data_IF_755106450953
#
_entry.id   IF_755106450953
#
_cell.length_a   1.000
_cell.length_b   1.000
_cell.length_c   1.000
_cell.angle_alpha   90.00
_cell.angle_beta   90.00
_cell.angle_gamma   90.00
#
_symmetry.space_group_name_H-M   'P 1'
#
loop_
_entity.id
_entity.type
_entity.pdbx_description
1 polymer ?
#
# COMPACT_ATOMS: atom_id res chain seq x y z
N UNK A 1 9.12 28.98 -1.16
CA UNK A 1 9.76 27.21 -0.91
C UNK A 1 10.65 27.04 0.46
N UNK A 2 10.62 25.85 1.04
CA UNK A 2 11.02 25.70 2.01
C UNK A 2 12.34 25.05 1.63
N UNK A 3 13.80 25.05 2.56
CA UNK A 3 15.00 25.03 2.21
C UNK A 3 14.84 23.45 2.23
N UNK A 4 15.20 23.10 1.41
CA UNK A 4 16.27 21.21 1.02
C UNK A 4 16.99 21.03 1.91
N UNK A 5 16.61 20.11 3.24
CA UNK A 5 17.46 19.55 3.67
C UNK A 5 19.33 18.56 2.94
N UNK A 6 20.11 18.63 3.56
CA UNK A 6 21.38 18.60 2.49
C UNK A 6 21.42 18.89 1.13
N UNK A 7 20.83 19.94 0.51
CA UNK A 7 21.35 21.12 -0.60
C UNK A 7 21.53 22.01 -0.62
N UNK A 8 22.00 22.61 -0.11
CA UNK A 8 22.29 24.11 0.46
C UNK A 8 22.01 25.48 -0.60
N UNK A 9 20.62 25.91 -0.53
CA UNK A 9 20.14 27.22 -1.59
C UNK A 9 19.42 26.30 -2.21
N UNK A 10 18.83 24.76 -2.32
CA UNK A 10 18.02 24.73 -2.99
C UNK A 10 16.53 24.66 -2.68
N UNK A 11 15.64 24.77 -3.12
CA UNK A 11 14.34 24.68 -2.38
C UNK A 11 13.33 23.65 -2.96
N UNK A 12 12.19 23.18 -2.08
CA UNK A 12 11.06 22.52 -2.83
C UNK A 12 10.15 23.13 -3.59
N UNK A 13 10.15 22.31 -4.87
CA UNK A 13 9.23 23.46 -5.42
C UNK A 13 7.47 22.48 -5.17
N UNK A 14 7.53 20.96 -5.74
CA UNK A 14 5.96 20.67 -4.77
C UNK A 14 6.45 19.59 -4.21
N UNK A 15 5.75 19.32 -2.68
CA UNK A 15 6.08 17.76 -1.83
C UNK A 15 5.12 16.86 -2.97
N UNK A 16 5.56 15.78 -2.92
CA UNK A 16 4.79 15.04 -3.98
C UNK A 16 3.87 14.19 -3.71
N UNK A 17 2.99 13.62 -4.42
CA UNK A 17 1.66 12.97 -4.10
C UNK A 17 1.33 11.94 -2.85
N UNK A 18 2.61 11.25 -2.71
CA UNK A 18 2.19 10.09 -1.45
C UNK A 18 3.41 9.82 -0.89
N UNK A 19 3.40 10.73 0.29
CA UNK A 19 4.30 10.14 1.49
C UNK A 19 4.36 8.35 1.89
N UNK A 20 5.23 8.01 2.44
CA UNK A 20 5.34 7.00 3.08
C UNK A 20 5.86 7.01 4.25
N UNK A 21 4.84 5.93 5.76
CA UNK A 21 5.03 6.33 6.60
C UNK A 21 5.55 5.06 7.42
N UNK A 22 6.60 5.10 8.01
CA UNK A 22 7.50 3.86 8.90
C UNK A 22 6.32 3.64 10.05
N UNK A 23 6.41 2.47 10.49
CA UNK A 23 5.60 2.17 11.85
C UNK A 23 6.03 2.82 13.22
N UNK A 24 6.82 3.47 13.40
CA UNK A 24 7.22 4.80 14.47
C UNK A 24 6.66 5.75 13.74
N UNK A 25 6.37 6.40 13.04
CA UNK A 25 5.76 7.49 12.30
C UNK A 25 6.67 8.49 11.35
N UNK A 26 7.88 8.33 11.23
CA UNK A 26 8.81 8.61 10.34
C UNK A 26 8.84 8.88 9.21
N UNK A 27 8.42 9.74 8.53
CA UNK A 27 8.20 10.19 7.01
C UNK A 27 9.26 10.13 5.81
N UNK A 28 8.42 9.60 4.82
CA UNK A 28 9.30 9.50 3.45
C UNK A 28 8.60 9.95 2.12
N UNK A 29 9.82 10.86 1.91
CA UNK A 29 8.92 11.90 0.64
C UNK A 29 9.95 11.65 -0.56
N UNK A 30 9.10 11.60 -1.72
CA UNK A 30 9.82 12.00 -2.94
C UNK A 30 9.48 13.53 -3.47
N UNK A 31 9.96 14.62 -3.73
CA UNK A 31 9.86 16.11 -3.80
C UNK A 31 10.76 16.35 -5.17
N UNK A 32 9.83 17.12 -5.80
CA UNK A 32 10.44 18.54 -6.37
C UNK A 32 11.35 19.13 -5.93
N UNK A 33 12.28 19.59 -7.21
CA UNK A 33 13.04 21.06 -6.36
C UNK A 33 12.93 22.07 -7.86
N UNK A 34 13.02 23.30 -7.11
CA UNK A 34 13.17 24.53 -8.23
C UNK A 34 14.39 24.51 -8.70
N UNK A 35 14.17 24.71 -9.99
CA UNK A 35 15.13 24.45 -10.97
C UNK A 35 15.71 26.11 -10.57
N UNK A 36 17.01 25.93 -10.57
CA UNK A 36 17.86 27.01 -10.55
C UNK A 36 17.95 27.64 -9.76
N UNK A 37 17.39 26.90 -7.94
CA UNK A 37 17.58 27.19 -6.90
C UNK A 37 19.24 26.14 -6.25
N UNK A 38 19.96 26.51 -5.94
CA UNK A 38 20.84 25.79 -4.88
C UNK A 38 21.78 25.22 -6.12
N UNK A 39 21.87 25.12 -7.57
CA UNK A 39 22.91 23.77 -8.50
C UNK A 39 21.64 23.16 -9.02
N UNK A 40 19.99 23.02 -8.47
CA UNK A 40 19.11 22.66 -9.27
C UNK A 40 18.80 22.60 -10.48
N UNK A 41 19.41 21.82 -11.54
CA UNK A 41 19.07 21.51 -13.31
C UNK A 41 17.38 20.99 -13.13
N UNK A 42 16.63 20.85 -14.42
CA UNK A 42 15.85 20.11 -15.15
C UNK A 42 16.54 18.83 -15.35
N UNK A 43 18.14 18.03 -15.04
CA UNK A 43 17.98 17.08 -14.92
C UNK A 43 18.41 16.20 -13.59
N UNK A 44 18.47 16.82 -12.19
CA UNK A 44 18.62 16.87 -11.23
C UNK A 44 17.26 17.52 -10.08
N UNK A 45 15.75 17.37 -10.71
CA UNK A 45 15.19 18.23 -9.57
C UNK A 45 14.29 17.57 -9.01
N UNK A 46 14.32 16.37 -9.20
CA UNK A 46 13.80 15.38 -8.52
C UNK A 46 15.00 14.51 -7.40
N UNK A 47 13.78 14.26 -6.15
CA UNK A 47 14.84 13.50 -4.98
C UNK A 47 13.98 12.78 -4.63
N UNK A 48 14.40 12.06 -3.55
CA UNK A 48 13.79 11.07 -2.40
C UNK A 48 14.43 11.46 -0.93
N UNK A 49 13.62 11.41 -0.25
CA UNK A 49 13.82 11.94 1.55
C UNK A 49 13.68 11.20 2.23
N UNK A 50 13.84 10.96 3.69
CA UNK A 50 13.25 10.35 4.46
C UNK A 50 14.51 10.66 5.81
N UNK A 51 13.16 10.30 6.81
CA UNK A 51 12.95 10.94 8.53
C UNK A 51 14.23 9.43 9.37
N UNK A 52 14.06 8.50 8.53
CA UNK A 52 14.40 6.80 9.56
C UNK A 52 15.48 7.32 9.94
N UNK A 53 16.23 8.08 9.54
CA UNK A 53 17.64 8.09 10.23
C UNK A 53 17.71 9.03 11.33
N UNK A 54 16.65 9.37 11.90
CA UNK A 54 16.24 10.48 12.95
C UNK A 54 16.85 12.02 12.61
N UNK A 55 16.32 12.76 13.45
CA UNK A 55 16.95 14.03 13.64
C UNK A 55 16.60 14.92 11.89
N UNK A 56 15.50 14.65 11.46
CA UNK A 56 14.57 15.41 10.24
C UNK A 56 14.75 14.70 8.82
N UNK A 57 13.94 15.12 8.09
CA UNK A 57 14.50 14.54 6.41
C UNK A 57 16.25 14.37 6.18
N UNK A 58 15.95 13.89 5.19
CA UNK A 58 17.53 13.48 4.89
C UNK A 58 17.46 13.20 3.76
N UNK A 59 18.41 13.72 2.61
CA UNK A 59 18.06 12.80 1.34
C UNK A 59 19.05 11.52 1.04
N UNK A 60 18.56 10.89 0.61
CA UNK A 60 18.57 9.29 0.24
C UNK A 60 18.76 9.53 -1.02
N UNK A 61 18.74 10.26 -2.28
CA UNK A 61 18.86 10.20 -3.87
C UNK A 61 18.54 11.47 -4.50
N UNK A 62 18.81 11.56 -5.59
CA UNK A 62 18.55 12.15 -6.80
C UNK A 62 18.87 12.07 -7.96
N UNK A 63 18.00 12.45 -9.19
CA UNK A 63 18.22 12.20 -10.30
C UNK A 63 19.89 12.91 -10.56
N UNK A 64 20.24 12.29 -11.37
CA UNK A 64 22.04 12.43 -12.39
C UNK A 64 22.76 11.63 -11.27
N UNK A 65 22.43 10.91 -10.37
CA UNK A 65 22.97 10.50 -8.81
C UNK A 65 23.81 9.32 -9.86
N UNK A 66 24.76 8.90 -9.34
CA UNK A 66 25.14 7.85 -9.94
C UNK A 66 24.44 6.02 -8.74
N UNK A 67 23.91 4.86 -9.47
CA UNK A 67 23.43 3.81 -9.29
C UNK A 67 24.42 2.86 -8.27
N UNK A 68 24.31 2.87 -7.65
CA UNK A 68 25.59 1.51 -7.23
C UNK A 68 25.32 0.38 -7.85
N UNK A 69 26.26 -0.45 -7.74
CA UNK A 69 26.29 -1.51 -8.49
C UNK A 69 26.22 -1.69 -10.27
N UNK A 70 25.69 -0.59 -11.31
CA UNK A 70 25.77 -0.57 -12.18
C UNK A 70 26.23 0.95 -13.17
N UNK A 71 27.83 0.27 -13.27
CA UNK A 71 29.11 1.23 -13.69
C UNK A 71 28.32 2.46 -14.74
N UNK A 72 28.40 3.17 -14.56
CA UNK A 72 28.54 4.47 -15.70
C UNK A 72 26.69 4.69 -16.08
N UNK A 73 26.29 3.69 -14.97
CA UNK A 73 24.43 4.33 -14.84
C UNK A 73 23.78 6.04 -13.55
N UNK A 74 23.28 6.51 -14.30
CA UNK A 74 22.40 7.02 -13.39
C UNK A 74 20.83 7.21 -13.22
N UNK A 75 20.44 7.79 -12.43
CA UNK A 75 19.46 8.25 -11.97
C UNK A 75 18.74 8.89 -13.10
N UNK A 76 17.52 8.62 -14.03
CA UNK A 76 17.08 9.16 -15.48
C UNK A 76 15.72 9.73 -14.52
N UNK A 77 14.57 8.70 -13.68
CA UNK A 77 13.78 9.47 -13.00
C UNK A 77 13.60 8.18 -11.54
N UNK A 78 12.49 8.83 -10.68
CA UNK A 78 12.18 8.05 -9.82
C UNK A 78 10.73 7.35 -10.46
N UNK A 79 10.84 6.33 -10.09
CA UNK A 79 9.63 5.26 -11.37
C UNK A 79 8.16 5.66 -10.45
N UNK A 80 7.89 5.65 -9.30
CA UNK A 80 7.10 5.90 -8.45
C UNK A 80 7.68 6.29 -7.13
N UNK A 81 6.26 6.65 -5.97
CA UNK A 81 7.20 7.14 -4.58
C UNK A 81 7.65 6.21 -3.74
N UNK A 82 8.12 6.87 -2.14
CA UNK A 82 8.97 5.75 -1.50
C UNK A 82 7.86 4.55 -1.21
N UNK A 83 8.19 3.29 -1.53
CA UNK A 83 7.51 1.97 -1.36
C UNK A 83 7.26 1.59 0.32
N UNK A 84 8.69 1.38 0.19
CA UNK A 84 8.84 1.17 1.80
C UNK A 84 9.59 1.52 2.74
N UNK A 85 9.20 1.57 4.01
CA UNK A 85 10.17 2.77 4.91
C UNK A 85 10.22 1.75 6.11
N UNK A 86 11.18 1.69 7.11
CA UNK A 86 10.96 1.19 8.62
C UNK A 86 12.07 1.64 9.74
N UNK A 87 12.06 2.41 10.15
CA UNK A 87 12.73 2.91 11.36
C UNK A 87 13.56 1.35 12.26
N UNK A 88 14.79 1.18 11.64
CA UNK A 88 15.60 0.17 12.46
C UNK A 88 16.34 0.08 13.65
N UNK A 89 16.43 1.39 14.18
CA UNK A 89 17.07 1.77 15.34
C UNK A 89 16.85 3.65 15.39
N UNK A 90 17.50 3.74 16.86
CA UNK A 90 17.50 5.14 17.44
C UNK A 90 18.11 6.55 15.99
N UNK A 91 18.82 6.21 14.83
CA UNK A 91 19.47 6.77 13.85
C UNK A 91 19.80 5.95 13.04
N UNK A 92 18.88 5.12 12.78
CA UNK A 92 18.82 4.15 11.66
C UNK A 92 17.43 3.91 11.04
N UNK A 93 17.58 3.39 9.79
CA UNK A 93 16.37 2.83 9.00
C UNK A 93 16.83 2.49 7.49
N UNK A 94 15.74 2.16 7.14
CA UNK A 94 15.67 1.78 6.01
C UNK A 94 14.57 2.58 4.69
N UNK A 95 14.83 2.34 3.55
CA UNK A 95 13.86 2.97 2.72
C UNK A 95 13.78 2.31 1.07
N UNK A 96 13.20 1.84 0.78
CA UNK A 96 12.89 1.40 -0.86
C UNK A 96 12.22 2.28 -1.68
N UNK A 97 13.01 2.14 -2.94
CA UNK A 97 12.28 3.42 -4.07
C UNK A 97 13.09 2.62 -5.23
N UNK A 98 11.86 2.73 -6.48
CA UNK A 98 12.47 2.37 -7.47
C UNK A 98 12.66 3.49 -8.62
N UNK A 99 13.83 3.15 -9.38
CA UNK A 99 14.26 4.14 -10.36
C UNK A 99 14.45 3.81 -11.58
N UNK A 100 13.98 4.61 -13.16
CA UNK A 100 14.48 4.16 -14.06
C UNK A 100 15.99 4.84 -14.32
N UNK A 101 16.83 4.31 -15.18
CA UNK A 101 18.35 4.58 -15.02
C UNK A 101 18.16 5.24 -16.25
N UNK A 102 19.67 6.01 -16.45
CA UNK A 102 19.82 6.61 -17.73
C UNK A 102 21.97 6.30 -18.06
N UNK A 103 22.23 6.01 -19.30
CA UNK A 103 23.27 5.84 -19.49
C UNK A 103 23.40 4.30 -20.38
N UNK A 104 24.20 3.13 -19.92
CA UNK A 104 24.37 2.53 -21.07
C UNK A 104 22.75 1.74 -21.83
N UNK A 105 22.07 1.62 -20.54
CA UNK A 105 20.98 1.50 -21.24
C UNK A 105 19.67 1.89 -20.35
N UNK A 106 18.46 1.97 -20.61
CA UNK A 106 17.31 2.47 -20.29
C UNK A 106 16.50 0.88 -19.28
N UNK A 107 16.79 1.08 -17.91
CA UNK A 107 16.06 0.00 -17.52
C UNK A 107 15.64 0.50 -15.73
N UNK A 108 14.59 -0.34 -15.46
CA UNK A 108 14.13 -0.16 -13.94
C UNK A 108 14.94 -0.74 -12.69
N UNK A 109 15.50 -0.58 -12.12
CA UNK A 109 16.18 -0.68 -11.07
C UNK A 109 15.31 -0.26 -9.13
N UNK A 110 15.15 -1.14 -8.77
CA UNK A 110 14.75 -1.32 -7.22
C UNK A 110 16.02 -1.08 -5.94
N UNK A 111 15.53 0.15 -5.71
CA UNK A 111 16.99 0.28 -5.01
C UNK A 111 16.49 0.11 -3.48
N UNK A 112 17.78 0.13 -2.34
CA UNK A 112 17.69 0.28 -0.70
C UNK A 112 18.49 1.15 -0.44
N UNK A 113 18.10 2.38 0.35
CA UNK A 113 18.53 2.96 1.28
C UNK A 113 19.05 2.97 2.49
N UNK A 114 19.63 2.71 2.64
CA UNK A 114 20.40 2.39 4.27
C UNK A 114 20.97 3.38 5.15
N UNK A 115 20.47 3.90 6.10
CA UNK A 115 20.73 5.20 6.63
C UNK A 115 21.30 4.60 8.29
N UNK A 116 22.46 5.22 8.57
CA UNK A 116 23.06 4.96 10.01
C UNK A 116 23.95 6.28 9.99
N UNK A 117 22.81 6.86 11.27
CA UNK A 117 23.24 8.55 11.76
C UNK A 117 23.93 9.05 10.46
N UNK A 118 24.47 9.89 10.20
CA UNK A 118 25.02 10.97 9.45
C UNK A 118 25.00 10.24 7.75
N UNK A 119 25.48 8.78 7.49
CA UNK A 119 25.33 7.97 6.74
C UNK A 119 24.31 7.37 5.97
N UNK A 120 24.53 7.67 4.59
CA UNK A 120 23.26 7.02 3.76
C UNK A 120 24.30 5.98 2.45
N UNK A 121 24.03 4.66 2.79
CA UNK A 121 24.05 3.99 2.13
C UNK A 121 23.17 3.45 0.98
N UNK A 122 23.42 3.71 -0.50
CA UNK A 122 22.37 3.12 -1.44
C UNK A 122 22.60 1.46 -2.28
N UNK A 123 22.28 0.46 -2.10
CA UNK A 123 22.04 -0.96 -3.15
C UNK A 123 21.05 -0.97 -3.44
N UNK A 124 21.39 -2.07 -4.53
CA UNK A 124 20.45 -2.69 -5.73
C UNK A 124 20.30 -3.76 -5.06
N UNK A 125 18.72 -3.83 -4.92
CA UNK A 125 17.78 -5.14 -4.65
C UNK A 125 17.72 -5.82 -6.06
N UNK A 126 16.99 -5.21 -6.89
CA UNK A 126 16.58 -5.74 -8.32
C UNK A 126 16.86 -5.09 -9.55
N UNK A 127 17.41 -5.39 -10.54
CA UNK A 127 17.31 -4.75 -12.09
C UNK A 127 16.82 -5.78 -13.14
N UNK A 128 16.28 -5.01 -14.20
CA UNK A 128 15.58 -5.40 -14.99
C UNK A 128 16.83 -5.98 -15.94
N UNK A 129 15.89 -7.62 -16.08
CA UNK A 129 17.41 -8.13 -17.16
C UNK A 129 17.90 -8.99 -16.82
N UNK A 130 18.15 -8.77 -15.06
CA UNK A 130 18.92 -9.74 -14.11
C UNK A 130 17.86 -11.51 -13.65
N UNK A 131 18.63 -12.66 -13.39
CA UNK A 131 17.43 -13.94 -13.11
C UNK A 131 16.73 -13.39 -12.15
N UNK A 132 15.46 -13.58 -11.78
CA UNK A 132 14.56 -13.53 -10.86
C UNK A 132 15.02 -14.80 -9.58
N UNK A 133 15.11 -14.54 -8.88
CA UNK A 133 16.02 -15.47 -7.86
C UNK A 133 14.58 -16.89 -7.76
N UNK A 134 15.33 -18.35 -7.71
CA UNK A 134 14.14 -19.14 -7.62
C UNK A 134 13.58 -19.32 -8.83
N UNK A 135 13.82 -19.02 -9.69
CA UNK A 135 12.93 -19.05 -10.99
C UNK A 135 13.89 -19.40 -12.24
N UNK A 136 14.06 -19.59 -13.15
CA UNK A 136 14.97 -19.72 -14.60
C UNK A 136 14.06 -18.40 -15.30
N UNK A 137 13.53 -17.55 -15.10
CA UNK A 137 12.84 -16.13 -15.38
C UNK A 137 14.19 -14.80 -15.20
N UNK A 138 14.25 -14.09 -16.52
CA UNK A 138 14.46 -12.58 -15.44
C UNK A 138 13.51 -11.85 -15.42
N UNK A 139 13.85 -10.52 -14.69
CA UNK A 139 12.80 -9.65 -14.55
C UNK A 139 12.60 -9.14 -15.78
N UNK A 140 11.18 -8.79 -16.20
CA UNK A 140 11.01 -8.04 -17.25
C UNK A 140 11.13 -6.81 -17.52
N UNK A 141 11.55 -6.41 -19.13
CA UNK A 141 12.14 -5.03 -19.23
C UNK A 141 10.77 -4.04 -19.80
N UNK A 142 9.66 -3.98 -18.62
CA UNK A 142 8.72 -3.28 -19.02
C UNK A 142 8.43 -2.25 -17.96
N UNK A 143 7.83 -1.04 -18.21
CA UNK A 143 7.49 -0.06 -17.47
C UNK A 143 6.84 -0.32 -16.34
N UNK A 144 7.20 -0.44 -14.90
CA UNK A 144 6.70 -0.98 -13.84
C UNK A 144 6.81 -2.47 -12.95
N UNK A 145 8.07 -2.91 -14.07
CA UNK A 145 8.25 -4.52 -13.60
C UNK A 145 8.68 -4.31 -12.37
N UNK A 146 8.77 -3.61 -11.22
CA UNK A 146 8.55 -3.42 -10.30
C UNK A 146 7.73 -2.53 -9.28
N UNK A 147 6.47 -2.52 -10.12
CA UNK A 147 5.48 -2.08 -9.87
C UNK A 147 4.81 -2.03 -8.40
N UNK A 148 4.87 -3.31 -8.07
CA UNK A 148 4.16 -3.18 -6.74
C UNK A 148 5.38 -3.88 -5.22
N UNK A 149 6.48 -2.75 -5.21
CA UNK A 149 7.59 -3.47 -4.04
C UNK A 149 6.71 -2.91 -2.29
N UNK A 150 6.10 -4.11 -1.74
CA UNK A 150 5.50 -4.17 -0.71
C UNK A 150 5.82 -3.42 0.48
N UNK A 151 5.92 -4.08 1.75
CA UNK A 151 5.57 -3.14 2.67
C UNK A 151 7.34 -3.51 3.64
N UNK A 152 7.89 -2.92 4.24
CA UNK A 152 8.96 -3.16 5.26
C UNK A 152 8.08 -4.07 6.19
N UNK A 153 8.84 -4.89 6.88
CA UNK A 153 9.01 -4.85 8.19
C UNK A 153 10.06 -4.01 9.66
N UNK A 154 9.65 -3.80 10.63
CA UNK A 154 10.30 -2.87 11.73
C UNK A 154 11.65 -3.37 11.93
N UNK A 155 12.61 -4.81 10.96
CA UNK A 155 13.65 -4.97 11.19
C UNK A 155 14.00 -4.18 9.66
N UNK A 156 13.07 -3.67 8.69
CA UNK A 156 13.95 -3.44 7.63
C UNK A 156 14.17 -4.50 6.07
N UNK A 157 13.46 -5.71 6.67
CA UNK A 157 13.08 -6.99 5.47
C UNK A 157 11.63 -6.50 5.09
N UNK A 158 11.74 -7.03 3.74
CA UNK A 158 10.81 -6.47 2.40
C UNK A 158 10.47 -7.27 1.64
N UNK A 159 9.42 -7.11 1.05
CA UNK A 159 8.54 -8.01 0.08
C UNK A 159 8.54 -6.91 -1.45
N UNK A 160 8.41 -8.03 -2.49
CA UNK A 160 8.42 -7.20 -3.75
C UNK A 160 7.82 -7.90 -4.66
N UNK A 161 7.01 -7.47 -5.63
CA UNK A 161 6.52 -8.31 -6.89
C UNK A 161 6.88 -7.36 -7.95
N UNK A 162 6.97 -8.51 -9.03
CA UNK A 162 8.08 -8.08 -9.95
C UNK A 162 7.10 -9.03 -11.27
N UNK A 163 7.34 -8.36 -12.25
CA UNK A 163 7.13 -9.25 -13.88
C UNK A 163 7.99 -9.83 -14.25
N UNK A 164 8.18 -11.00 -14.99
CA UNK A 164 8.83 -11.94 -15.08
C UNK A 164 9.08 -11.82 -16.97
N UNK A 165 10.06 -12.11 -17.81
CA UNK A 165 9.89 -11.98 -19.00
C UNK A 165 9.17 -13.68 -19.71
N UNK A 166 9.25 -14.38 -18.80
CA UNK A 166 9.04 -15.90 -19.71
C UNK A 166 7.43 -16.17 -19.52
N UNK A 167 6.68 -15.65 -19.95
CA UNK A 167 5.03 -15.71 -20.63
C UNK A 167 4.30 -14.60 -19.30
N UNK A 168 5.28 -13.45 -19.26
CA UNK A 168 4.94 -12.29 -18.20
C UNK A 168 4.01 -13.04 -17.04
N UNK A 169 4.59 -13.67 -16.44
CA UNK A 169 4.33 -13.95 -15.01
C UNK A 169 4.89 -13.41 -14.23
N UNK A 170 4.05 -13.19 -12.75
CA UNK A 170 4.20 -11.98 -11.51
C UNK A 170 4.79 -13.38 -10.28
N UNK A 171 5.39 -12.50 -9.78
CA UNK A 171 5.70 -13.37 -8.74
C UNK A 171 6.22 -11.91 -7.29
N UNK A 172 6.48 -12.60 -5.93
CA UNK A 172 6.61 -11.99 -5.03
C UNK A 172 8.09 -12.38 -4.07
N UNK A 173 8.87 -11.58 -4.17
CA UNK A 173 10.18 -11.73 -3.39
C UNK A 173 10.42 -11.70 -2.42
N UNK A 174 10.95 -12.05 -1.41
CA UNK A 174 11.23 -11.31 -0.09
C UNK A 174 12.69 -11.10 0.21
N UNK A 175 13.09 -9.68 0.64
CA UNK A 175 14.56 -9.60 0.69
C UNK A 175 15.09 -9.33 2.27
N UNK A 176 15.92 -9.72 2.64
CA UNK A 176 16.28 -9.95 4.20
C UNK A 176 17.33 -8.15 4.25
N UNK A 177 16.72 -7.61 5.65
CA UNK A 177 17.62 -6.90 5.87
C UNK A 177 19.39 -6.30 5.64
N UNK A 178 19.84 -8.12 6.32
CA UNK A 178 21.12 -8.25 6.05
C UNK A 178 22.07 -8.84 4.97
N UNK A 179 21.52 -7.80 3.76
CA UNK A 179 21.88 -7.79 1.96
C UNK A 179 22.07 -9.32 1.75
N UNK A 180 21.24 -10.25 2.14
CA UNK A 180 20.92 -11.53 1.50
C UNK A 180 20.35 -11.43 0.09
N UNK A 181 20.57 -12.11 -0.96
CA UNK A 181 19.74 -12.69 -2.15
C UNK A 181 18.66 -12.50 -1.84
N UNK A 182 17.51 -11.99 -2.53
CA UNK A 182 15.94 -12.08 -2.72
C UNK A 182 15.59 -13.41 -2.60
N UNK A 183 14.73 -13.82 -2.31
CA UNK A 183 14.32 -15.29 -1.96
C UNK A 183 12.61 -15.45 -3.02
N UNK A 184 12.19 -16.35 -3.40
CA UNK A 184 11.32 -16.31 -4.04
C UNK A 184 10.01 -16.94 -2.54
N UNK A 185 9.01 -16.25 -2.56
CA UNK A 185 7.82 -16.02 -1.71
C UNK A 185 7.02 -16.97 -2.64
N UNK A 186 6.56 -16.69 -3.99
CA UNK A 186 5.65 -17.34 -4.60
C UNK A 186 5.73 -16.81 -5.95
N UNK A 187 5.22 -17.71 -6.87
CA UNK A 187 5.27 -17.40 -8.43
C UNK A 187 3.82 -18.08 -9.04
N UNK A 188 3.86 -17.32 -10.42
CA UNK A 188 2.74 -18.07 -11.33
C UNK A 188 2.81 -19.34 -11.98
N UNK A 189 2.10 -20.10 -11.57
CA UNK A 189 2.11 -21.60 -11.53
C UNK A 189 2.25 -22.40 -10.38
N UNK A 190 2.74 -21.97 -9.61
CA UNK A 190 3.24 -22.20 -7.90
C UNK A 190 1.63 -22.75 -7.58
N UNK A 191 1.70 -24.46 -6.95
CA UNK A 191 0.46 -24.36 -6.22
C UNK A 191 -0.21 -23.52 -4.98
N UNK A 192 -1.28 -23.07 -4.74
CA UNK A 192 -1.90 -22.20 -4.56
C UNK A 192 -2.50 -23.22 -3.22
N UNK A 193 -1.73 -22.86 -2.04
CA UNK A 193 -2.55 -23.47 -0.84
C UNK A 193 -3.66 -23.22 -0.76
N UNK A 194 -4.31 -24.34 0.49
CA UNK A 194 -5.85 -23.81 0.54
C UNK A 194 -7.00 -23.96 -0.48
N UNK A 195 -6.55 -24.67 -1.93
CA UNK A 195 -7.01 -24.74 -3.27
C UNK A 195 -7.73 -26.19 -3.75
N UNK A 196 -7.17 -26.87 -3.11
CA UNK A 196 -7.42 -28.33 -3.84
C UNK A 196 -6.59 -28.92 -5.39
N UNK A 197 -5.58 -27.96 -5.19
CA UNK A 197 -4.64 -28.40 -6.26
C UNK A 197 -4.80 -27.07 -7.60
N UNK A 198 -5.60 -25.80 -7.06
CA UNK A 198 -5.38 -24.45 -8.49
C UNK A 198 -3.74 -24.31 -8.13
N UNK A 199 -3.49 -23.43 -9.62
CA UNK A 199 -2.02 -22.90 -9.15
C UNK A 199 -2.41 -21.96 -9.47
N UNK A 200 -1.46 -20.67 -9.10
CA UNK A 200 -1.44 -19.33 -8.98
C UNK A 200 -1.55 -19.01 -10.73
N UNK A 201 -2.58 -17.62 -11.05
CA UNK A 201 -2.18 -17.21 -12.30
C UNK A 201 -2.00 -16.39 -12.47
N UNK A 202 -2.18 -15.47 -11.34
CA UNK A 202 -1.74 -13.73 -11.07
C UNK A 202 -0.98 -13.53 -9.36
N UNK A 203 -0.46 -12.76 -9.31
CA UNK A 203 -0.47 -12.70 -8.02
C UNK A 203 0.21 -10.80 -8.12
N UNK A 204 -0.83 -10.34 -7.20
CA UNK A 204 -0.68 -8.98 -7.37
C UNK A 204 -0.73 -8.29 -5.43
N UNK A 205 -0.03 -7.29 -5.38
CA UNK A 205 0.14 -6.29 -4.66
C UNK A 205 0.02 -7.05 -3.17
N UNK A 206 1.45 -7.03 -2.61
CA UNK A 206 1.96 -7.76 -1.61
C UNK A 206 2.34 -6.43 -0.39
N UNK A 207 1.48 -6.98 0.80
CA UNK A 207 1.81 -5.90 2.01
C UNK A 207 2.87 -6.45 2.87
N UNK A 208 3.27 -5.93 3.56
CA UNK A 208 3.80 -6.84 4.66
C UNK A 208 3.79 -6.19 6.17
N UNK A 209 3.04 -6.79 7.05
CA UNK A 209 3.42 -6.14 8.46
C UNK A 209 4.60 -6.44 8.95
N UNK A 210 4.81 -5.76 10.14
CA UNK A 210 6.44 -4.97 10.95
C UNK A 210 6.71 -6.51 11.18
N UNK A 211 6.19 -8.00 11.67
CA UNK A 211 7.05 -8.90 11.82
C UNK A 211 7.12 -10.01 10.94
N UNK A 212 7.26 -9.52 9.34
CA UNK A 212 7.32 -10.27 8.32
C UNK A 212 6.51 -11.17 7.64
N UNK A 213 4.89 -11.06 7.94
CA UNK A 213 4.05 -11.35 7.85
C UNK A 213 3.15 -11.08 6.36
N UNK A 214 3.12 -11.86 5.39
CA UNK A 214 2.68 -10.87 4.18
C UNK A 214 1.02 -11.69 3.96
N UNK A 215 0.37 -10.39 3.23
CA UNK A 215 -0.51 -10.59 2.40
C UNK A 215 -1.01 -10.55 1.16
N UNK A 216 -1.41 -10.94 -0.01
CA UNK A 216 -1.71 -10.70 -1.46
C UNK A 216 -3.08 -11.41 -1.75
N UNK A 217 -2.83 -10.30 -2.44
CA UNK A 217 -4.25 -10.52 -3.97
C UNK A 217 -3.72 -12.08 -4.97
N UNK A 218 -4.13 -13.09 -5.34
CA UNK A 218 -4.17 -13.81 -6.55
C UNK A 218 -5.12 -14.33 -6.91
N UNK A 219 -5.44 -14.47 -8.44
CA UNK A 219 -6.05 -15.03 -9.16
C UNK A 219 -5.71 -16.71 -9.68
N UNK A 220 -6.78 -17.81 -9.89
CA UNK A 220 -6.60 -19.12 -9.98
C UNK A 220 -6.72 -19.62 -11.07
N UNK A 221 -5.74 -20.33 -11.79
CA UNK A 221 -5.67 -20.96 -12.74
C UNK A 221 -6.70 -22.01 -13.18
N UNK A 222 -7.00 -22.76 -12.50
CA UNK A 222 -8.15 -23.52 -12.41
C UNK A 222 -8.27 -24.14 -10.71
N UNK A 223 -9.40 -24.14 -9.85
CA UNK A 223 -9.57 -25.12 -9.11
C UNK A 223 -9.92 -26.47 -9.56
N UNK A 224 -9.23 -27.08 -8.52
CA UNK A 224 -10.02 -28.55 -8.23
C UNK A 224 -11.38 -28.79 -7.94
N UNK A 225 -12.09 -28.04 -7.76
CA UNK A 225 -13.52 -28.11 -7.34
C UNK A 225 -14.53 -27.93 -8.65
N UNK A 226 -13.89 -27.89 -9.72
CA UNK A 226 -14.64 -27.82 -11.45
C UNK A 226 -15.65 -26.60 -11.47
N UNK A 227 -15.83 -25.62 -9.77
CA UNK A 227 -16.77 -24.29 -10.11
C UNK A 227 -16.05 -23.30 -10.79
N UNK A 228 -16.93 -22.97 -11.94
CA UNK A 228 -16.20 -22.53 -13.08
C UNK A 228 -16.62 -20.87 -12.45
N UNK A 229 -15.32 -20.09 -12.54
CA UNK A 229 -15.45 -18.95 -12.37
C UNK A 229 -15.87 -18.37 -10.88
N UNK A 230 -16.11 -19.14 -9.97
CA UNK A 230 -16.75 -19.00 -8.63
C UNK A 230 -15.69 -18.85 -7.43
N UNK A 231 -14.70 -19.19 -7.65
CA UNK A 231 -13.38 -19.13 -6.69
C UNK A 231 -11.96 -18.67 -7.30
N UNK A 232 -12.12 -17.87 -8.34
CA UNK A 232 -10.21 -17.73 -8.65
C UNK A 232 -9.84 -16.43 -8.45
N UNK A 233 -10.05 -15.97 -7.45
CA UNK A 233 -9.70 -15.11 -6.50
C UNK A 233 -9.55 -15.26 -5.30
N UNK A 234 -8.64 -14.84 -4.11
CA UNK A 234 -8.72 -14.76 -2.88
C UNK A 234 -7.37 -14.04 -2.55
N UNK A 235 -7.51 -13.76 -1.62
CA UNK A 235 -6.74 -12.99 -0.25
C UNK A 235 -5.55 -14.29 0.25
N UNK A 236 -3.92 -14.63 0.12
CA UNK A 236 -3.25 -15.62 0.64
C UNK A 236 -2.46 -14.73 1.85
N UNK A 237 -2.03 -15.35 3.05
CA UNK A 237 -1.47 -14.82 3.92
C UNK A 237 -1.16 -15.83 4.63
N UNK A 238 0.86 -15.28 5.15
CA UNK A 238 1.56 -16.11 5.78
C UNK A 238 3.30 -15.58 5.65
N UNK A 239 4.56 -16.21 6.48
CA UNK A 239 5.35 -15.50 6.56
C UNK A 239 6.18 -15.29 5.32
N UNK A 240 7.00 -14.27 4.50
CA UNK A 240 7.72 -14.15 3.51
C UNK A 240 9.01 -14.73 3.69
N UNK A 241 9.61 -15.18 4.66
CA UNK A 241 10.59 -15.96 4.70
C UNK A 241 10.15 -17.08 4.60
N UNK A 242 9.04 -18.00 5.09
CA UNK A 242 8.69 -19.09 5.35
C UNK A 242 7.39 -19.36 4.25
N UNK A 243 7.79 -19.65 2.69
CA UNK A 243 6.29 -19.73 1.64
C UNK A 243 5.32 -20.83 1.79
N UNK A 244 5.72 -21.98 3.12
CA UNK A 244 5.07 -23.02 3.24
C UNK A 244 4.30 -22.98 4.38
N UNK A 245 3.69 -21.46 4.67
CA UNK A 245 2.62 -20.87 5.82
C UNK A 245 2.06 -20.38 5.52
N UNK A 246 2.22 -20.12 3.72
CA UNK A 246 0.64 -19.23 2.90
C UNK A 246 -0.07 -20.07 2.57
N UNK A 247 -1.32 -18.99 3.12
CA UNK A 247 -2.48 -19.72 3.34
C UNK A 247 -3.84 -18.98 2.36
N UNK A 248 -5.05 -19.39 2.32
CA UNK A 248 -6.29 -18.61 1.68
C UNK A 248 -6.68 -18.78 2.79
N UNK A 249 -6.57 -17.15 3.15
CA UNK A 249 -7.98 -16.62 4.19
C UNK A 249 -9.12 -15.93 4.45
N UNK A 250 -9.24 -15.43 2.48
CA UNK A 250 -10.29 -14.79 1.63
C UNK A 250 -10.45 -15.08 0.52
N UNK A 251 -11.25 -16.27 -0.01
CA UNK A 251 -11.96 -16.58 -1.61
C UNK A 251 -13.24 -16.21 -1.61
N UNK A 252 -13.18 -15.99 -2.99
CA UNK A 252 -14.35 -15.64 -3.67
C UNK A 252 -14.86 -16.86 -3.75
N UNK A 253 -16.42 -16.66 -3.35
CA UNK A 253 -17.63 -17.84 -3.05
C UNK A 253 -17.52 -18.35 -1.39
N UNK A 254 -16.35 -17.68 -0.80
CA UNK A 254 -16.29 -18.08 0.71
C UNK A 254 -17.79 -17.79 1.47
N UNK A 255 -18.34 -18.55 1.78
CA UNK A 255 -19.65 -18.67 2.55
C UNK A 255 -19.93 -18.18 4.82
N UNK A 256 -20.67 -18.38 5.29
CA UNK A 256 -20.95 -18.27 6.33
C UNK A 256 -19.69 -19.00 6.96
N UNK A 257 -19.31 -20.11 7.23
CA UNK A 257 -18.95 -21.32 7.58
C UNK A 257 -17.01 -20.48 7.55
N UNK A 258 -16.98 -19.53 7.20
CA UNK A 258 -15.40 -19.00 6.78
C UNK A 258 -15.69 -17.46 7.60
N UNK A 259 -16.79 -16.87 7.38
CA UNK A 259 -16.24 -15.41 7.40
C UNK A 259 -17.79 -15.17 8.40
N UNK A 260 -17.88 -14.77 9.78
CA UNK A 260 -18.80 -14.20 10.13
C UNK A 260 -19.64 -13.30 10.09
N UNK A 261 -20.84 -12.80 10.70
CA UNK A 261 -21.84 -12.04 10.18
C UNK A 261 -22.23 -11.48 8.56
N UNK A 262 -21.38 -12.60 8.10
CA UNK A 262 -22.49 -12.80 6.44
C UNK A 262 -23.83 -12.71 6.72
N UNK A 263 -24.84 -11.87 5.49
CA UNK A 263 -26.19 -12.57 5.57
C UNK A 263 -26.76 -13.61 5.18
N UNK A 264 -27.42 -14.39 5.39
CA UNK A 264 -27.90 -15.70 4.75
C UNK A 264 -28.05 -15.74 3.38
N UNK A 265 -27.16 -16.69 2.65
CA UNK A 265 -27.34 -17.21 1.62
C UNK A 265 -25.96 -16.23 0.82
N UNK A 266 -25.43 -15.48 1.70
CA UNK A 266 -24.44 -14.54 0.51
C UNK A 266 -23.47 -14.69 0.84
N UNK A 267 -22.65 -14.56 -0.23
CA UNK A 267 -20.94 -15.23 -0.13
C UNK A 267 -20.09 -14.20 -0.26
N UNK A 268 -18.90 -14.17 0.07
CA UNK A 268 -17.73 -13.42 -0.54
C UNK A 268 -17.92 -13.40 -2.10
N UNK A 269 -18.03 -11.72 -2.98
CA UNK A 269 -17.55 -11.71 -3.76
C UNK A 269 -16.19 -11.32 -4.51
N UNK A 270 -15.80 -10.68 -5.53
CA UNK A 270 -14.51 -10.62 -5.74
C UNK A 270 -13.59 -9.59 -4.54
N UNK A 271 -13.07 -10.39 -4.07
CA UNK A 271 -11.74 -9.93 -2.63
C UNK A 271 -10.78 -9.07 -3.28
N UNK A 272 -10.98 -7.46 -3.18
CA UNK A 272 -9.72 -6.83 -3.47
C UNK A 272 -8.52 -6.63 -2.76
N UNK A 273 -7.76 -5.69 -2.37
CA UNK A 273 -6.57 -5.54 -1.69
C UNK A 273 -6.86 -5.08 -0.39
N UNK A 274 -6.09 -5.45 1.07
CA UNK A 274 -6.10 -5.28 1.82
C UNK A 274 -4.71 -4.77 2.90
N UNK A 275 -4.84 -4.56 3.65
CA UNK A 275 -3.75 -4.08 4.47
C UNK A 275 -3.30 -5.45 5.77
N UNK A 276 -2.23 -5.12 6.39
CA UNK A 276 -2.29 -6.44 7.50
C UNK A 276 -1.63 -5.08 8.48
N UNK A 277 -2.04 -5.57 9.79
CA UNK A 277 -1.32 -4.85 11.32
C UNK A 277 0.29 -5.23 11.33
N UNK A 278 0.69 -5.08 12.18
CA UNK A 278 1.72 -5.84 13.08
C UNK A 278 1.48 -7.46 13.53
N UNK A 279 0.52 -8.22 13.94
CA UNK A 279 0.40 -8.98 14.00
C UNK A 279 -0.62 -10.03 13.39
N UNK A 280 0.04 -9.75 12.10
CA UNK A 280 -0.95 -10.75 11.23
C UNK A 280 -2.20 -11.02 11.01
N UNK A 281 -3.03 -9.49 11.38
CA UNK A 281 -4.65 -9.22 11.51
C UNK A 281 -4.63 -7.97 10.41
N UNK A 282 -5.81 -7.90 9.34
CA UNK A 282 -5.71 -7.41 8.62
C UNK A 282 -7.35 -7.02 8.12
N UNK A 283 -7.74 -6.05 7.57
CA UNK A 283 -8.92 -5.79 7.01
C UNK A 283 -8.15 -5.40 5.09
N UNK A 284 -9.32 -6.41 4.58
CA UNK A 284 -9.80 -5.81 3.32
C UNK A 284 -10.58 -6.15 2.50
N UNK A 285 -11.23 -4.75 1.46
CA UNK A 285 -12.42 -4.58 0.59
C UNK A 285 -12.97 -5.63 -0.13
N UNK A 286 -13.79 -6.10 -0.22
CA UNK A 286 -14.60 -7.36 -1.44
C UNK A 286 -15.89 -6.74 -1.57
N UNK A 287 -16.24 -7.45 -2.57
CA UNK A 287 -17.52 -7.44 -2.75
C UNK A 287 -18.26 -8.72 -1.99
N UNK A 288 -19.63 -8.16 -1.53
CA UNK A 288 -20.40 -8.90 -0.71
C UNK A 288 -21.38 -9.06 -2.12
N UNK A 289 -21.65 -10.68 -2.00
CA UNK A 289 -22.41 -11.24 -3.36
C UNK A 289 -23.80 -11.86 -2.35
N UNK A 290 -24.92 -10.90 -2.75
CA UNK A 290 -26.29 -10.89 -1.55
C UNK A 290 -26.81 -11.83 -1.87
N UNK A 291 -27.12 -12.70 -2.75
CA UNK A 291 -27.44 -13.66 -3.60
C UNK A 291 -27.53 -14.85 -3.76
N UNK A 292 -25.53 -14.52 -3.50
CA UNK A 292 -24.94 -16.23 -3.98
C UNK A 292 -24.67 -16.68 -4.92
N UNK A 293 -25.14 -16.12 -6.12
CA UNK A 293 -24.90 -16.76 -7.46
C UNK A 293 -23.21 -16.76 -8.22
N UNK A 294 -22.27 -15.98 -7.37
CA UNK A 294 -21.30 -16.00 -7.23
C UNK A 294 -20.79 -14.79 -8.35
N UNK A 295 -21.48 -14.25 -8.94
CA UNK A 295 -21.59 -13.18 -9.64
C UNK A 295 -21.29 -12.08 -9.17
N UNK A 296 -20.28 -10.72 -9.05
CA UNK A 296 -20.35 -9.43 -8.54
C UNK A 296 -21.47 -8.63 -9.47
N UNK A 297 -22.58 -8.43 -8.96
CA UNK A 297 -22.67 -7.16 -9.37
C UNK A 297 -24.18 -6.37 -9.22
N UNK A 298 -24.18 -4.58 -9.12
CA UNK A 298 -24.73 -4.42 -8.64
C UNK A 298 -26.29 -4.39 -9.06
N UNK A 299 -26.47 -5.18 -10.16
CA UNK A 299 -28.47 -5.19 -10.60
C UNK A 299 -29.24 -6.19 -9.91
N UNK A 300 -28.09 -6.72 -9.37
CA UNK A 300 -28.96 -7.95 -8.18
C UNK A 300 -28.26 -8.04 -6.73
N UNK A 301 -28.47 -6.57 -6.69
CA UNK A 301 -28.12 -5.86 -4.74
C UNK A 301 -26.98 -6.41 -4.76
N UNK A 302 -25.71 -6.86 -5.22
CA UNK A 302 -24.73 -6.79 -4.84
C UNK A 302 -24.03 -5.61 -4.40
N UNK A 303 -22.92 -5.64 -3.07
CA UNK A 303 -22.60 -4.24 -2.53
C UNK A 303 -20.98 -4.41 -2.01
N UNK A 304 -20.21 -3.30 -1.74
CA UNK A 304 -18.84 -3.58 -1.49
C UNK A 304 -19.06 -3.52 -0.08
N UNK A 305 -17.84 -4.41 0.67
CA UNK A 305 -17.74 -4.62 2.14
C UNK A 305 -16.54 -4.60 2.57
N UNK A 306 -16.28 -4.34 3.90
CA UNK A 306 -14.91 -4.18 4.05
C UNK A 306 -15.16 -5.67 4.99
N UNK A 307 -14.05 -6.05 4.89
CA UNK A 307 -13.95 -7.74 5.83
C UNK A 307 -12.38 -7.55 6.73
N UNK A 308 -12.62 -8.01 7.98
CA UNK A 308 -11.43 -7.98 8.69
C UNK A 308 -11.42 -9.30 9.86
N UNK A 309 -9.87 -9.66 9.69
CA UNK A 309 -9.63 -10.37 11.22
C UNK A 309 -9.14 -10.10 12.36
N UNK A 310 -9.11 -8.63 12.64
CA UNK A 310 -8.34 -7.94 13.89
C UNK A 310 -9.49 -8.91 14.91
N UNK A 311 -10.04 -9.26 15.31
CA UNK A 311 -10.21 -9.93 16.31
C UNK A 311 -10.17 -11.60 16.49
N UNK A 312 -9.46 -12.02 15.09
CA UNK A 312 -8.58 -13.09 15.17
C UNK A 312 -9.69 -14.20 14.04
N UNK A 313 -10.78 -13.86 14.14
CA UNK A 313 -11.69 -14.63 13.21
C UNK A 313 -11.99 -13.69 11.93
N UNK A 314 -12.40 -14.18 10.63
CA UNK A 314 -12.51 -13.41 8.97
C UNK A 314 -13.94 -13.00 9.98
N UNK A 315 -14.43 -11.64 9.72
CA UNK A 315 -16.08 -11.10 9.92
C UNK A 315 -16.32 -10.09 8.75
N UNK A 316 -17.53 -10.25 8.47
CA UNK A 316 -18.12 -8.54 7.63
C UNK A 316 -17.96 -7.74 8.85
N UNK A 317 -17.12 -6.65 8.48
CA UNK A 317 -16.93 -5.62 9.44
C UNK A 317 -17.97 -4.41 9.23
N UNK A 318 -18.15 -3.64 8.21
CA UNK A 318 -19.15 -3.15 7.42
C UNK A 318 -19.47 -2.97 5.73
N UNK A 319 -20.43 -2.67 5.16
CA UNK A 319 -21.35 -2.91 3.92
C UNK A 319 -21.73 -1.78 3.64
N UNK A 320 -21.86 -1.29 2.28
CA UNK A 320 -23.11 -0.53 1.89
C UNK A 320 -24.22 -0.77 2.37
N UNK A 321 -24.87 0.23 2.64
CA UNK A 321 -26.12 0.00 3.39
C UNK A 321 -26.08 0.39 5.11
N UNK A 322 -24.84 0.24 5.49
CA UNK A 322 -25.01 0.12 6.75
C UNK A 322 -25.21 1.75 7.12
N UNK A 323 -25.47 1.58 8.33
CA UNK A 323 -25.27 3.26 9.14
C UNK A 323 -24.06 3.58 9.28
N UNK A 324 -24.10 5.01 8.95
CA UNK A 324 -22.25 5.68 9.12
C UNK A 324 -22.58 6.44 11.02
N UNK A 325 -21.79 5.84 11.52
CA UNK A 325 -21.58 6.14 12.71
C UNK A 325 -20.96 7.78 12.87
N UNK A 326 -21.46 8.28 14.26
CA UNK A 326 -21.77 9.77 14.01
C UNK A 326 -22.30 10.65 12.95
N UNK A 327 -23.32 10.46 11.81
CA UNK A 327 -24.32 10.83 11.41
C UNK A 327 -25.65 11.35 11.72
N UNK A 328 -26.42 11.46 11.01
CA UNK A 328 -28.24 11.62 11.66
C UNK A 328 -28.78 11.00 10.58
N UNK A 329 -28.59 9.17 11.04
CA UNK A 329 -29.84 8.48 9.47
C UNK A 329 -28.87 8.35 8.40
N UNK A 330 -27.44 8.88 8.15
CA UNK A 330 -26.94 8.52 6.88
C UNK A 330 -26.43 7.22 6.62
N UNK A 331 -26.49 7.25 5.54
CA UNK A 331 -25.50 5.47 5.28
C UNK A 331 -24.14 5.28 4.70
N UNK A 332 -23.64 4.17 4.27
CA UNK A 332 -22.86 4.54 3.57
C UNK A 332 -23.19 3.87 2.16
N UNK A 333 -22.63 4.69 0.90
CA UNK A 333 -22.77 4.51 -0.39
C UNK A 333 -21.57 4.19 -0.92
N UNK A 334 -20.63 3.90 -0.57
CA UNK A 334 -18.93 2.90 -0.54
C UNK A 334 -17.97 3.47 0.02
N UNK A 335 -17.12 2.32 -0.18
CA UNK A 335 -16.07 2.85 0.68
C UNK A 335 -14.64 2.73 -0.43
N UNK A 336 -13.41 3.33 0.46
CA UNK A 336 -11.93 3.29 -0.80
C UNK A 336 -11.47 1.56 0.35
N UNK A 337 -10.32 1.77 -0.63
CA UNK A 337 -9.36 0.33 0.56
C UNK A 337 -9.48 0.60 1.92
N UNK A 338 -9.28 0.05 3.15
CA UNK A 338 -9.45 0.37 4.66
C UNK A 338 -7.38 0.30 4.57
N UNK A 339 -7.31 1.26 5.21
CA UNK A 339 -6.17 1.56 6.20
C UNK A 339 -5.82 0.55 7.13
N UNK A 340 -4.83 0.09 7.83
CA UNK A 340 -4.68 -0.77 8.92
C UNK A 340 -3.30 -0.38 9.81
N UNK A 341 -3.54 -0.08 10.83
CA UNK A 341 -2.15 0.59 12.21
C UNK A 341 -1.79 -1.20 12.59
N UNK A 342 -0.89 -0.90 13.64
CA UNK A 342 0.01 -1.73 14.21
C UNK A 342 -0.97 -1.53 15.40
N UNK A 343 -1.91 -1.11 16.13
CA UNK A 343 -2.61 -1.33 17.31
C UNK A 343 -3.81 -2.27 17.03
N UNK A 344 -3.96 -2.67 15.63
CA UNK A 344 -5.11 -3.84 15.27
C UNK A 344 -6.53 -2.69 15.24
N UNK A 345 -6.18 -1.64 14.47
CA UNK A 345 -7.54 -0.80 14.47
C UNK A 345 -7.30 -0.11 12.40
N UNK A 346 -8.76 -0.54 12.06
CA UNK A 346 -7.95 -0.20 10.51
C UNK A 346 -9.09 1.19 10.58
N UNK A 347 -9.25 1.95 9.10
CA UNK A 347 -10.03 3.43 9.06
C UNK A 347 -10.49 3.25 7.45
N UNK A 348 -11.26 3.77 7.22
CA UNK A 348 -12.27 3.82 5.81
C UNK A 348 -12.67 4.63 5.43
N UNK A 349 -12.58 5.30 4.25
CA UNK A 349 -12.97 6.19 3.81
C UNK A 349 -14.31 5.99 2.90
N UNK A 350 -15.28 6.60 3.35
CA UNK A 350 -16.72 6.25 3.16
C UNK A 350 -17.57 7.15 2.45
N UNK A 351 -18.33 7.12 1.34
CA UNK A 351 -18.97 7.89 0.50
C UNK A 351 -20.52 7.67 1.17
N UNK A 352 -21.10 8.58 1.72
CA UNK A 352 -22.31 8.93 2.27
C UNK A 352 -23.64 9.18 1.49
N UNK A 353 -24.89 8.69 1.88
CA UNK A 353 -26.12 8.82 1.18
C UNK A 353 -27.31 8.90 2.11
N UNK A 354 -28.49 9.52 1.86
CA UNK A 354 -29.58 9.58 3.11
C UNK A 354 -29.23 10.26 4.43
N UNK A 355 -30.34 10.63 5.22
CA UNK A 355 -30.01 11.40 6.72
C UNK A 355 -29.67 12.59 6.19
N UNK A 356 -28.77 13.18 7.06
CA UNK A 356 -28.43 14.28 6.88
C UNK A 356 -27.02 14.75 5.95
N UNK A 357 -27.29 13.79 5.07
CA UNK A 357 -26.18 14.24 3.87
C UNK A 357 -26.57 14.62 2.80
N UNK A 358 -25.85 15.98 2.65
CA UNK A 358 -25.43 17.06 0.86
C UNK A 358 -24.17 17.06 1.07
N UNK A 359 -23.98 17.63 -1.16
CA UNK A 359 -22.65 17.57 -1.76
C UNK A 359 -21.93 17.99 -0.71
N UNK A 360 -21.45 18.72 0.58
CA UNK A 360 -20.84 19.33 1.05
C UNK A 360 -20.71 18.42 2.46
N UNK A 361 -21.26 17.48 2.57
CA UNK A 361 -20.81 16.26 3.67
C UNK A 361 -20.92 15.13 4.00
N UNK A 362 -20.77 14.56 2.38
CA UNK A 362 -20.85 13.20 1.49
C UNK A 362 -19.56 12.59 1.93
N UNK A 363 -18.81 12.60 2.60
CA UNK A 363 -17.30 12.24 2.19
C UNK A 363 -17.46 11.82 3.65
N UNK A 364 -16.72 10.90 4.79
CA UNK A 364 -16.57 11.03 5.50
C UNK A 364 -14.84 9.75 5.53
N UNK A 365 -14.41 10.17 6.88
CA UNK A 365 -12.80 9.21 7.01
C UNK A 365 -13.98 8.40 8.60
N UNK A 366 -13.37 7.11 8.63
CA UNK A 366 -13.88 6.59 9.98
C UNK A 366 -12.75 5.95 10.67
N UNK A 367 -12.54 5.76 11.52
CA UNK A 367 -11.51 4.14 12.71
C UNK A 367 -12.43 3.41 13.50
N UNK A 368 -11.98 2.31 13.07
CA UNK A 368 -12.44 1.67 14.39
C UNK A 368 -12.02 1.83 15.71
N UNK A 369 -12.69 1.29 16.76
CA UNK A 369 -12.65 1.13 17.95
C UNK A 369 -10.73 -0.23 17.78
N UNK A 370 -9.89 -0.18 18.99
CA UNK A 370 -9.09 -1.32 19.03
C UNK A 370 -9.58 -3.03 18.50
N UNK A 371 -8.65 -3.71 18.14
CA UNK A 371 -9.60 -4.97 17.47
C UNK A 371 -10.20 -5.16 16.61
N UNK A 372 -10.43 -4.34 15.87
CA UNK A 372 -11.72 -3.84 14.87
C UNK A 372 -13.25 -3.82 15.29
N UNK A 373 -13.02 -3.12 16.81
CA UNK A 373 -14.30 -2.35 17.36
C UNK A 373 -15.40 -1.67 16.25
N UNK A 374 -16.35 -1.25 17.57
CA UNK A 374 -17.14 -0.49 16.44
C UNK A 374 -16.15 1.32 15.97
N UNK A 375 -16.80 1.44 14.03
CA UNK A 375 -16.40 2.48 13.73
C UNK A 375 -16.81 3.78 14.66
N UNK A 376 -15.54 5.31 14.21
CA UNK A 376 -15.88 6.18 14.86
C UNK A 376 -15.69 7.01 13.94
N UNK A 377 -16.94 8.20 13.39
CA UNK A 377 -16.14 9.24 12.70
C UNK A 377 -14.96 9.90 13.02
N UNK A 378 -14.13 10.34 12.49
CA UNK A 378 -12.81 11.54 12.51
C UNK A 378 -12.63 12.28 12.16
N UNK A 379 -13.14 12.36 10.76
CA UNK A 379 -13.08 13.38 9.96
C UNK A 379 -14.65 13.22 8.99
N UNK A 380 -15.04 14.68 8.71
CA UNK A 380 -16.34 14.75 7.61
C UNK A 380 -15.77 15.77 6.73
N UNK A 381 -15.91 15.86 5.62
CA UNK A 381 -16.49 16.83 4.85
C UNK A 381 -16.91 18.15 5.21
N UNK A 382 -16.79 19.16 5.54
CA UNK A 382 -17.75 20.65 5.93
C UNK A 382 -17.01 20.52 7.53
N UNK A 383 -15.83 19.55 7.92
CA UNK A 383 -15.81 19.77 9.52
C UNK A 383 -14.42 20.72 9.22
N UNK A 384 -14.26 21.50 10.02
CA UNK A 384 -12.74 22.32 10.30
C UNK A 384 -11.62 21.88 10.69
N UNK A 385 -10.84 22.21 9.83
CA UNK A 385 -9.63 21.36 10.25
C UNK A 385 -8.34 23.02 11.00
N UNK A 386 -7.80 22.78 12.17
CA UNK A 386 -6.86 24.16 12.12
C UNK A 386 -5.45 23.66 11.39
N UNK A 387 -4.89 24.32 10.47
CA UNK A 387 -3.78 24.26 9.82
C UNK A 387 -3.04 25.51 10.28
N UNK A 388 -1.44 25.42 9.72
CA UNK A 388 -0.50 26.47 10.14
C UNK A 388 -0.98 27.84 9.50
N UNK A 389 -2.07 28.17 8.24
CA UNK A 389 -2.26 29.34 8.11
C UNK A 389 -4.15 29.62 8.58
N UNK A 390 -4.64 28.88 9.84
CA UNK A 390 -5.62 29.30 9.91
C UNK A 390 -6.72 28.06 9.73
N UNK A 391 -7.84 28.18 10.48
CA UNK A 391 -8.75 27.43 10.26
C UNK A 391 -9.13 26.94 9.12
N UNK A 392 -9.54 25.87 8.19
CA UNK A 392 -10.32 25.61 7.23
C UNK A 392 -11.43 24.97 6.79
N UNK A 393 -11.83 24.80 6.18
CA UNK A 393 -13.28 24.24 5.88
C UNK A 393 -12.77 23.12 5.02
N UNK A 394 -12.84 21.36 5.37
CA UNK A 394 -12.50 20.69 4.32
C UNK A 394 -13.75 20.52 3.23
N UNK A 395 -13.39 19.95 1.95
CA UNK A 395 -14.12 20.09 0.83
C UNK A 395 -14.02 18.77 0.29
N UNK A 396 -12.91 18.09 0.72
CA UNK A 396 -12.46 16.91 0.29
C UNK A 396 -11.77 16.69 0.91
N UNK A 397 -12.00 14.62 1.19
CA UNK A 397 -10.59 14.07 2.47
C UNK A 397 -10.02 13.09 0.68
N UNK A 398 -8.99 12.98 1.28
CA UNK A 398 -8.48 11.66 -0.06
C UNK A 398 -7.19 10.94 0.86
N UNK A 399 -7.52 9.61 0.57
CA UNK A 399 -6.35 8.73 1.14
C UNK A 399 -5.21 8.83 0.16
N UNK A 400 -3.84 9.25 0.62
CA UNK A 400 -3.23 8.83 -0.81
C UNK A 400 -2.67 7.38 -1.12
N UNK A 401 -3.02 7.59 -2.63
CA UNK A 401 -2.72 6.61 -3.45
C UNK A 401 -4.37 6.01 -3.47
N UNK A 402 -5.32 6.19 -3.13
CA UNK A 402 -6.66 5.51 -3.08
C UNK A 402 -6.81 5.55 -4.77
N UNK A 403 -6.61 6.74 -5.88
CA UNK A 403 -7.02 6.57 -7.24
C UNK A 403 -6.75 4.81 -7.74
N UNK A 404 -7.69 4.06 -7.96
CA UNK A 404 -7.94 2.80 -8.61
C UNK A 404 -6.88 3.00 -9.88
N UNK A 405 -6.54 3.94 -10.76
CA UNK A 405 -5.94 3.95 -11.82
C UNK A 405 -4.26 4.01 -11.46
N UNK A 406 -4.08 4.56 -10.38
CA UNK A 406 -2.62 4.92 -9.91
C UNK A 406 -1.97 3.68 -8.73
N UNK A 407 -0.65 2.93 -9.11
CA UNK A 407 -0.67 1.91 -8.47
C UNK A 407 0.01 2.22 -7.29
N UNK A 408 -0.10 2.89 -6.66
CA UNK A 408 0.84 3.67 -5.59
C UNK A 408 -0.60 3.26 -3.86
N UNK A 409 -1.17 2.52 -4.09
CA UNK A 409 -1.92 2.09 -2.36
C UNK A 409 -1.59 1.21 -1.69
N UNK A 410 -0.15 1.15 -1.68
CA UNK A 410 0.53 0.46 -1.05
C UNK A 410 1.19 0.93 -0.10
N UNK A 411 0.94 1.92 0.38
CA UNK A 411 1.94 3.06 1.14
C UNK A 411 1.25 2.77 2.63
N UNK A 412 1.77 2.53 3.62
CA UNK A 412 1.35 2.46 5.17
C UNK A 412 1.10 3.93 5.46
N UNK A 413 0.07 4.18 5.68
CA UNK A 413 -0.77 5.58 6.12
C UNK A 413 -1.45 5.69 7.44
N UNK A 414 -1.25 4.04 8.06
CA UNK A 414 -1.72 4.43 9.48
C UNK A 414 -0.39 3.93 10.42
N UNK A 415 -0.11 4.60 11.09
CA UNK A 415 1.27 3.99 12.34
C UNK A 415 0.95 3.30 13.34
N UNK A 416 1.44 2.48 13.89
CA UNK A 416 0.91 1.57 14.71
C UNK A 416 0.37 2.27 16.48
N UNK A 417 0.19 3.63 16.53
CA UNK A 417 -0.25 4.37 17.32
C UNK A 417 -1.96 4.79 16.80
N UNK A 418 -2.15 4.04 15.82
CA UNK A 418 -3.20 4.45 15.00
C UNK A 418 -3.81 6.07 14.30
N UNK A 419 -2.08 6.64 14.43
CA UNK A 419 -2.60 8.06 13.35
C UNK A 419 -2.02 7.89 11.88
N UNK A 420 -3.00 8.60 11.07
CA UNK A 420 -2.97 8.39 9.84
C UNK A 420 -2.91 9.86 8.98
N UNK A 421 -2.19 9.56 7.87
CA UNK A 421 -2.29 10.76 6.70
C UNK A 421 -3.10 10.43 5.92
N UNK A 422 -3.80 11.28 5.89
CA UNK A 422 -4.66 12.02 4.51
C UNK A 422 -4.71 13.34 4.00
N UNK A 423 -4.73 13.11 2.96
CA UNK A 423 -4.69 14.86 1.82
C UNK A 423 -6.10 15.41 2.14
N UNK A 424 -6.27 16.39 2.82
CA UNK A 424 -7.53 17.30 3.00
C UNK A 424 -7.20 18.57 1.81
N UNK A 425 -8.79 18.38 0.99
CA UNK A 425 -9.15 19.74 0.03
C UNK A 425 -9.43 21.07 0.95
N UNK A 426 -9.22 22.11 0.88
CA UNK A 426 -10.09 22.98 1.56
C UNK A 426 -10.98 23.69 0.65
N UNK A 427 -12.19 24.98 1.46
CA UNK A 427 -12.83 25.53 0.40
C UNK A 427 -11.72 26.67 -0.28
N UNK A 428 -10.78 27.00 0.17
CA UNK A 428 -9.73 27.70 -0.91
C UNK A 428 -9.29 27.95 -2.10
N UNK A 429 -9.58 26.29 -2.13
CA UNK A 429 -9.03 25.30 -3.42
C UNK A 429 -7.26 24.70 -2.80
N UNK A 430 -7.04 25.30 -1.65
CA UNK A 430 -6.00 24.92 -1.36
C UNK A 430 -6.10 23.16 -0.70
N UNK A 431 -4.68 22.66 -0.78
CA UNK A 431 -4.85 20.85 0.02
C UNK A 431 -3.63 21.12 0.83
N UNK A 432 -4.03 19.91 1.63
CA UNK A 432 -2.74 19.75 3.21
C UNK A 432 -2.27 18.30 3.34
N UNK A 433 -1.56 17.98 3.26
CA UNK A 433 -1.22 16.45 4.05
C UNK A 433 -1.75 16.50 5.86
N UNK A 434 -2.79 15.62 6.17
CA UNK A 434 -3.19 16.36 7.33
C UNK A 434 -3.38 15.18 8.58
N UNK A 435 -2.52 14.64 8.89
CA UNK A 435 -1.99 14.05 10.57
C UNK A 435 -2.97 13.91 11.29
N UNK A 436 -3.87 12.59 11.26
CA UNK A 436 -5.12 12.31 12.07
C UNK A 436 -4.68 11.71 13.59
N UNK A 437 -4.56 12.40 14.74
CA UNK A 437 -4.30 11.59 16.02
C UNK A 437 -4.72 10.57 16.18
#
# INVERSE_FOLDING_TARGET
>A
GMTVPDLPGAQFATLPEVPGIAESGEVSVLASLVVGSGGVTTANDTGAWSEVGGGGLRLLMREDDNIPSVPGAKVAAFASGIYATAKTGASSGEAVFSVTMKGASTKTVLLRASVNGATTTVSTVAEEGQTAPGTAALYANVAGGFSDPGRMDAQGNFVYAALTTTGSKEGIWYQPVTGGTPSKVVFAGDTASGTGGATFLRIQRPVMGSNGFISFRASLNKDGDNAPNLKNDGIWNGFANNPASLTCVLRRGDGQSKVSNLPVGSLVGNPWQGWLTNTNLGAWRAWLDMDGDGISSTADGDVNAIFANLSGAMQLAVKVGDAAPGTTGATFSGFDLPMVGGNNQYAILGNLTGGDTVVANNQGLWRSALNGGALALVLRKGDSVVTTAGSKVVTKIDVPGSNQTDRRWEQQLMDSTGRMIVIATFTDGSTSQVIIP
#
